data_IF_106766851188
#
_entry.id   IF_106766851188
#
_cell.length_a   1.000
_cell.length_b   1.000
_cell.length_c   1.000
_cell.angle_alpha   90.00
_cell.angle_beta   90.00
_cell.angle_gamma   90.00
#
_symmetry.space_group_name_H-M   'P 1'
#
loop_
_entity.id
_entity.type
_entity.pdbx_description
1 polymer ?
#
# COMPACT_ATOMS: atom_id res chain seq x y z
N UNK A 1 37.35 20.58 36.61
CA UNK A 1 35.85 20.96 35.48
C UNK A 1 35.62 19.56 35.05
N UNK A 2 34.27 19.21 35.45
CA UNK A 2 33.65 17.95 34.60
C UNK A 2 32.89 18.48 33.41
N UNK A 3 33.41 17.58 32.33
CA UNK A 3 32.68 17.68 31.06
C UNK A 3 31.58 16.55 30.96
N UNK A 4 30.33 17.12 31.10
CA UNK A 4 29.45 16.02 30.83
C UNK A 4 28.99 15.95 28.97
N UNK A 5 30.10 14.95 28.77
CA UNK A 5 29.08 14.89 27.40
C UNK A 5 27.82 14.15 26.76
N UNK A 6 27.26 15.04 26.94
CA UNK A 6 25.60 14.91 26.51
C UNK A 6 25.66 14.17 24.89
N UNK A 7 25.13 12.79 24.95
CA UNK A 7 25.01 12.03 23.49
C UNK A 7 23.83 12.18 23.12
N UNK A 8 23.46 12.97 22.19
CA UNK A 8 22.49 12.83 21.19
C UNK A 8 21.94 11.86 20.71
N UNK A 9 20.41 10.88 20.83
CA UNK A 9 20.28 9.76 20.76
C UNK A 9 19.25 10.43 19.24
N UNK A 10 19.63 10.52 18.32
CA UNK A 10 19.28 10.89 17.28
C UNK A 10 18.04 9.51 16.71
N UNK A 11 17.02 9.20 17.27
CA UNK A 11 16.04 8.60 16.70
C UNK A 11 15.09 8.91 15.84
N UNK A 12 16.07 8.08 13.94
CA UNK A 12 15.64 7.88 12.89
C UNK A 12 14.01 7.07 13.05
N UNK A 13 13.12 7.29 12.85
CA UNK A 13 11.32 6.87 12.64
C UNK A 13 12.10 6.52 10.78
N UNK A 14 12.52 5.48 10.64
CA UNK A 14 12.20 4.91 9.05
C UNK A 14 10.95 4.55 9.25
N UNK A 15 9.79 5.10 8.73
CA UNK A 15 8.41 4.55 8.14
C UNK A 15 8.80 3.58 7.32
N UNK A 16 8.49 2.31 7.45
CA UNK A 16 8.61 1.37 6.54
C UNK A 16 7.69 1.61 5.18
N UNK A 17 7.75 1.63 3.94
CA UNK A 17 6.66 1.61 2.70
C UNK A 17 5.96 0.34 2.81
N UNK A 18 4.81 0.15 3.25
CA UNK A 18 4.13 -1.09 2.76
C UNK A 18 4.64 -2.11 1.89
N UNK A 19 4.32 -3.33 1.67
CA UNK A 19 4.73 -3.75 0.71
C UNK A 19 3.18 -4.23 -0.09
N UNK A 20 2.03 -3.77 0.14
CA UNK A 20 1.04 -3.85 -0.87
C UNK A 20 1.20 -2.25 -1.24
N UNK A 21 1.34 -0.84 -0.61
CA UNK A 21 2.01 0.07 -1.24
C UNK A 21 2.86 -0.11 -2.38
N UNK A 22 3.82 -0.65 -2.35
CA UNK A 22 4.80 -0.57 -3.56
C UNK A 22 4.25 -1.25 -4.79
N UNK A 23 3.07 -2.18 -4.32
CA UNK A 23 2.97 -3.47 -5.12
C UNK A 23 2.06 -2.52 -5.87
N UNK A 24 0.89 -1.35 -5.47
CA UNK A 24 -0.26 -0.70 -5.93
C UNK A 24 0.54 0.03 -6.98
N UNK A 25 2.10 1.04 -6.17
CA UNK A 25 2.31 1.89 -7.06
C UNK A 25 2.70 1.32 -8.65
N UNK A 26 3.45 -0.20 -8.36
CA UNK A 26 4.33 -0.44 -9.49
C UNK A 26 3.51 -1.09 -10.59
N UNK A 27 2.28 -1.19 -10.45
CA UNK A 27 1.27 -2.34 -11.02
C UNK A 27 -0.03 -1.68 -11.40
N UNK A 28 -0.49 -0.79 -10.45
CA UNK A 28 -2.27 -0.20 -10.47
C UNK A 28 -1.59 1.05 -10.63
N UNK A 29 -1.53 2.24 -10.04
CA UNK A 29 -1.11 3.47 -10.35
C UNK A 29 -1.52 4.02 -11.81
N UNK A 30 -0.68 3.55 -12.68
CA UNK A 30 -1.11 3.59 -13.93
C UNK A 30 -2.62 4.09 -14.69
N UNK A 31 -3.62 2.91 -14.29
CA UNK A 31 -4.80 3.25 -14.13
C UNK A 31 -5.64 4.07 -13.19
N UNK A 32 -4.83 3.82 -11.96
CA UNK A 32 -5.88 4.42 -10.96
C UNK A 32 -4.80 5.74 -10.25
N UNK A 33 -4.53 6.65 -11.07
CA UNK A 33 -4.00 7.88 -10.99
C UNK A 33 -5.26 8.84 -10.66
N UNK A 34 -4.81 9.81 -9.57
CA UNK A 34 -5.85 10.99 -8.94
C UNK A 34 -6.49 11.61 -10.68
N UNK A 35 -7.51 11.98 -10.56
CA UNK A 35 -8.57 12.62 -12.26
C UNK A 35 -8.74 11.06 -12.78
N UNK A 36 -7.73 9.62 -12.71
CA UNK A 36 -8.89 8.56 -13.36
C UNK A 36 -10.47 8.14 -13.39
N UNK A 37 -11.20 7.44 -13.48
CA UNK A 37 -12.54 7.18 -13.30
C UNK A 37 -12.36 6.49 -11.95
N UNK A 38 -11.71 5.86 -11.39
CA UNK A 38 -11.00 4.85 -10.30
C UNK A 38 -10.12 5.55 -9.50
N UNK A 39 -9.63 6.58 -9.11
CA UNK A 39 -8.61 6.88 -8.28
C UNK A 39 -8.16 5.80 -7.00
N UNK A 40 -6.88 5.49 -6.67
CA UNK A 40 -6.49 5.14 -5.51
C UNK A 40 -7.85 6.03 -4.32
N UNK A 41 -7.50 7.16 -4.01
CA UNK A 41 -8.33 7.58 -3.22
C UNK A 41 -9.80 7.11 -3.06
N UNK A 42 -10.77 6.85 -4.42
CA UNK A 42 -11.52 6.29 -4.54
C UNK A 42 -11.47 4.90 -4.25
N UNK A 43 -10.76 4.24 -4.46
CA UNK A 43 -10.60 2.70 -4.16
C UNK A 43 -10.46 2.41 -2.69
N UNK A 44 -9.70 3.19 -1.96
CA UNK A 44 -9.42 3.06 -0.24
C UNK A 44 -10.71 3.49 0.09
N UNK A 45 -11.76 4.54 -0.28
CA UNK A 45 -12.85 4.35 0.42
C UNK A 45 -13.84 3.79 0.08
N UNK A 46 -14.17 3.42 -1.22
CA UNK A 46 -15.02 2.22 -1.54
C UNK A 46 -14.70 0.73 -1.04
N UNK A 47 -13.55 0.48 -0.93
CA UNK A 47 -13.09 -1.14 -0.53
C UNK A 47 -12.73 -0.69 0.93
N UNK A 48 -13.04 -0.02 1.86
CA UNK A 48 -12.64 -0.24 3.03
C UNK A 48 -12.96 -1.54 3.81
N UNK A 49 -12.11 -2.03 4.35
CA UNK A 49 -12.83 -3.13 5.09
C UNK A 49 -13.30 -4.73 4.49
N UNK A 50 -12.79 -4.54 2.93
CA UNK A 50 -13.44 -5.13 1.74
C UNK A 50 -12.14 -5.90 0.84
N UNK A 51 -10.92 -6.33 1.20
CA UNK A 51 -9.80 -6.76 1.16
C UNK A 51 -10.55 -7.98 0.10
N UNK A 52 -11.36 -9.17 0.19
CA UNK A 52 -11.73 -9.77 -1.00
C UNK A 52 -12.15 -9.39 -1.43
N UNK A 53 -12.93 -8.21 -2.03
CA UNK A 53 -13.85 -7.84 -2.87
C UNK A 53 -12.64 -7.22 -4.06
N UNK A 54 -11.68 -6.67 -3.66
CA UNK A 54 -10.19 -5.78 -4.29
C UNK A 54 -9.51 -7.47 -5.30
N UNK A 55 -9.44 -8.41 -3.88
CA UNK A 55 -9.00 -9.80 -4.84
C UNK A 55 -9.63 -10.27 -5.92
N UNK A 56 -10.85 -9.97 -5.85
CA UNK A 56 -11.41 -10.63 -6.62
C UNK A 56 -11.04 -9.79 -8.33
N UNK A 57 -11.32 -8.81 -7.97
CA UNK A 57 -10.80 -7.16 -8.92
C UNK A 57 -9.54 -7.39 -9.72
N UNK A 58 -8.78 -7.61 -9.01
CA UNK A 58 -7.40 -7.63 -9.17
C UNK A 58 -7.52 -8.65 -10.31
N UNK A 59 -7.33 -10.08 -9.68
CA UNK A 59 -7.68 -11.40 -10.74
C UNK A 59 -8.02 -11.04 -12.21
N UNK A 60 -8.73 -9.74 -12.41
CA UNK A 60 -9.73 -9.58 -13.70
C UNK A 60 -8.99 -8.51 -14.28
N UNK A 61 -8.28 -7.99 -13.87
CA UNK A 61 -7.57 -6.51 -14.26
C UNK A 61 -6.06 -6.83 -14.88
N UNK A 62 -6.38 -6.36 -15.94
CA UNK A 62 -4.93 -6.74 -17.20
C UNK A 62 -3.70 -7.10 -16.38
N UNK A 63 -3.27 -5.81 -15.51
CA UNK A 63 -1.99 -5.91 -14.84
C UNK A 63 -2.36 -7.03 -13.33
N UNK A 64 -3.13 -6.58 -12.79
CA UNK A 64 -3.51 -7.80 -11.57
C UNK A 64 -3.61 -9.28 -11.80
N UNK A 65 -3.68 -9.93 -12.94
CA UNK A 65 -3.59 -10.80 -13.51
C UNK A 65 -2.11 -11.66 -13.64
N UNK A 66 -1.21 -10.72 -13.66
CA UNK A 66 0.26 -11.03 -13.64
C UNK A 66 1.14 -11.07 -11.92
N UNK A 67 0.16 -10.71 -11.44
CA UNK A 67 0.64 -10.97 -10.07
C UNK A 67 0.29 -12.44 -9.32
N UNK A 68 1.24 -12.58 -8.04
CA UNK A 68 0.97 -13.78 -7.60
C UNK A 68 -0.43 -13.60 -6.83
N UNK A 69 -0.78 -15.22 -6.15
CA UNK A 69 -2.25 -15.04 -5.36
C UNK A 69 -1.36 -13.80 -3.81
N UNK A 70 -0.30 -14.27 -4.02
CA UNK A 70 -0.17 -13.05 -2.16
C UNK A 70 0.41 -12.07 -2.77
N UNK A 71 0.71 -11.36 -3.82
CA UNK A 71 0.90 -10.15 -4.44
C UNK A 71 -0.55 -8.99 -4.08
N UNK A 72 -1.77 -10.40 -5.12
CA UNK A 72 -3.02 -9.91 -4.69
C UNK A 72 -3.47 -9.58 -3.64
N UNK A 73 -2.86 -10.82 -2.70
CA UNK A 73 -3.90 -10.15 -1.53
C UNK A 73 -2.88 -9.47 -0.27
N UNK A 74 -1.89 -8.83 -0.68
CA UNK A 74 -0.85 -8.10 -0.21
C UNK A 74 -1.48 -6.14 -0.47
N UNK A 75 -1.56 -6.09 -1.44
CA UNK A 75 -1.83 -5.30 -2.74
C UNK A 75 -3.71 -4.99 -1.50
N UNK A 76 -4.73 -6.27 -1.69
CA UNK A 76 -6.05 -5.72 -1.54
C UNK A 76 -6.01 -5.46 -0.39
N UNK A 77 -5.11 -5.90 0.92
CA UNK A 77 -5.45 -5.57 2.14
C UNK A 77 -4.93 -3.93 2.18
N UNK A 78 -4.13 -3.64 2.10
CA UNK A 78 -3.54 -2.28 1.63
C UNK A 78 -4.49 -1.15 1.35
N UNK A 79 -4.82 -1.42 0.18
CA UNK A 79 -6.08 -0.88 -0.07
C UNK A 79 -7.29 -0.84 1.00
N UNK A 80 -7.77 -2.25 1.47
CA UNK A 80 -8.47 -1.97 2.21
C UNK A 80 -8.43 -1.31 3.65
N UNK A 81 -7.20 -1.13 4.11
CA UNK A 81 -6.77 -0.91 5.17
C UNK A 81 -6.51 -1.99 6.27
N UNK A 82 -6.24 -2.72 5.76
CA UNK A 82 -6.57 -4.29 6.84
C UNK A 82 -4.83 -4.90 6.81
N UNK A 83 -3.78 -4.01 6.45
CA UNK A 83 -2.53 -4.56 7.09
C UNK A 83 -2.59 -4.34 8.30
N UNK A 84 -1.95 -5.75 8.80
CA UNK A 84 -1.59 -6.03 9.78
C UNK A 84 -0.10 -6.46 10.40
#
# INVERSE_FOLDING_TARGET
MRVFTYTAFLVGFAFAVSEGQMIFENNCLRCHQEGSKKPLSYLKKEYKGRADAIMVLAKQCPWGRNLSDMEIEMVSRWIAGEEK
#
